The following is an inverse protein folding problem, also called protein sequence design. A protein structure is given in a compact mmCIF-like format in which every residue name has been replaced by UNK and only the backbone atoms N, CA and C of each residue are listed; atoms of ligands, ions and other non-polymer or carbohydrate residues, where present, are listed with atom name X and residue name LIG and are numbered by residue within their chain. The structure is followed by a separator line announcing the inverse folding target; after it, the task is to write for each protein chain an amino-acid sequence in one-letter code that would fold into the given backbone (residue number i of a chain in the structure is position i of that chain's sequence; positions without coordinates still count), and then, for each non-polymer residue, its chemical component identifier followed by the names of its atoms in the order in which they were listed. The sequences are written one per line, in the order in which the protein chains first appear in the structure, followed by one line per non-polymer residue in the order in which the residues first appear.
data_IF_287098867955
#
_entry.id   IF_287098867955
#
_cell.length_a   1.000
_cell.length_b   1.000
_cell.length_c   1.000
_cell.angle_alpha   90.00
_cell.angle_beta   90.00
_cell.angle_gamma   90.00
#
_symmetry.space_group_name_H-M   'P 1'
#
loop_
_entity.id
_entity.type
_entity.pdbx_description
1 polymer ?
#
# COMPACT_ATOMS: atom_id res chain seq x y z
N UNK A 1 -4.95 -16.15 15.16
CA UNK A 1 -5.49 -13.89 14.03
C UNK A 1 -3.83 -13.76 13.58
N UNK A 2 -2.87 -14.61 13.47
CA UNK A 2 -1.72 -14.27 12.90
C UNK A 2 -1.89 -14.52 11.32
N UNK A 3 -2.79 -15.46 11.25
CA UNK A 3 -2.71 -15.73 9.59
C UNK A 3 -3.47 -14.32 8.60
N UNK A 4 -4.26 -13.42 9.54
CA UNK A 4 -5.09 -12.08 8.57
C UNK A 4 -3.94 -11.62 8.64
N UNK A 5 -2.76 -11.12 9.73
CA UNK A 5 -1.88 -10.21 9.75
C UNK A 5 -0.64 -10.57 8.52
N UNK A 6 -0.41 -11.52 8.46
CA UNK A 6 0.44 -11.91 7.61
C UNK A 6 -0.27 -12.20 5.98
N UNK A 7 -1.43 -12.59 6.01
CA UNK A 7 -2.45 -12.56 4.50
C UNK A 7 -2.36 -11.02 4.29
N UNK A 8 -2.35 -10.16 4.82
CA UNK A 8 -2.93 -8.82 4.63
C UNK A 8 -1.13 -7.83 4.27
N UNK A 9 -0.22 -8.20 4.86
CA UNK A 9 1.36 -7.95 4.70
C UNK A 9 1.76 -8.57 3.07
N UNK A 10 1.25 -9.73 2.83
CA UNK A 10 1.41 -10.86 1.45
C UNK A 10 0.60 -10.08 0.59
N UNK A 11 -0.66 -9.04 0.83
CA UNK A 11 -1.51 -8.32 -0.15
C UNK A 11 -1.37 -6.80 -0.59
N UNK A 12 0.18 -6.15 0.35
CA UNK A 12 0.47 -5.00 0.90
C UNK A 12 1.81 -5.20 -0.41
N UNK A 13 2.49 -6.31 -0.32
CA UNK A 13 3.25 -6.71 -0.97
C UNK A 13 3.30 -6.94 -2.53
N UNK A 14 2.60 -7.73 -2.60
CA UNK A 14 1.67 -8.06 -3.90
C UNK A 14 1.66 -6.20 -4.66
N UNK A 15 0.72 -5.44 -4.05
CA UNK A 15 0.23 -3.81 -4.28
C UNK A 15 1.40 -3.17 -5.03
N UNK A 16 2.55 -3.24 -3.97
CA UNK A 16 3.57 -2.46 -3.97
C UNK A 16 4.16 -2.68 -5.61
N UNK A 17 4.66 -3.88 -5.23
CA UNK A 17 5.22 -4.85 -6.95
C UNK A 17 4.43 -4.12 -8.18
N UNK A 18 2.69 -4.24 -8.22
CA UNK A 18 1.57 -3.77 -9.20
C UNK A 18 2.23 -2.04 -8.78
N UNK A 19 2.64 -1.55 -8.12
CA UNK A 19 2.42 -0.08 -8.45
C UNK A 19 4.05 0.57 -8.87
N UNK A 20 4.65 -0.65 -8.79
CA UNK A 20 6.15 -0.10 -9.20
C UNK A 20 6.26 -0.46 -10.95
N UNK A 21 5.66 -1.64 -11.17
CA UNK A 21 5.40 -1.95 -12.69
C UNK A 21 4.23 -0.69 -13.65
N UNK A 22 3.73 0.01 -12.47
CA UNK A 22 2.61 0.77 -12.74
C UNK A 22 3.31 2.12 -13.39
N UNK A 23 4.24 2.69 -12.56
CA UNK A 23 4.40 3.66 -12.31
C UNK A 23 6.18 3.70 -12.74
N UNK A 24 6.72 2.59 -12.53
CA UNK A 24 8.68 2.66 -12.98
C UNK A 24 9.13 2.40 -12.18
N UNK A 25 10.13 1.77 -11.87
CA UNK A 25 11.48 1.07 -10.65
C UNK A 25 11.77 2.68 -9.91
N UNK A 26 11.76 3.55 -11.03
CA UNK A 26 12.72 4.39 -10.26
C UNK A 26 11.47 5.58 -9.08
N UNK A 27 10.31 5.37 -9.41
CA UNK A 27 9.54 5.40 -8.49
C UNK A 27 9.58 4.61 -7.16
N UNK A 28 9.93 3.58 -7.07
CA UNK A 28 9.81 2.59 -5.99
C UNK A 28 10.06 3.01 -4.67
N UNK A 29 11.17 4.01 -3.91
CA UNK A 29 11.10 4.52 -2.68
C UNK A 29 9.90 4.98 -2.32
N UNK A 30 9.17 5.86 -3.40
CA UNK A 30 8.15 7.00 -3.20
C UNK A 30 6.86 5.68 -2.85
N UNK A 31 7.22 4.88 -4.05
CA UNK A 31 5.81 4.12 -3.36
C UNK A 31 5.55 3.38 -2.35
N UNK A 32 7.09 3.17 -1.84
CA UNK A 32 6.79 2.37 -1.08
C UNK A 32 6.96 2.92 0.38
N UNK A 33 7.09 4.57 0.21
CA UNK A 33 7.06 4.98 1.62
C UNK A 33 5.91 5.96 1.86
N UNK A 34 5.00 5.71 0.46
CA UNK A 34 3.55 6.40 0.28
C UNK A 34 3.28 4.94 0.83
N UNK A 35 3.37 3.70 0.41
CA UNK A 35 2.61 2.82 1.37
C UNK A 35 2.20 2.42 2.89
N UNK A 36 3.35 2.43 2.92
CA UNK A 36 4.21 2.59 4.81
C UNK A 36 2.97 3.47 5.42
N UNK A 37 3.21 4.59 5.06
CA UNK A 37 2.61 5.41 5.74
C UNK A 37 1.36 5.63 5.98
N UNK A 38 0.47 5.16 4.79
CA UNK A 38 -1.06 4.45 4.75
C UNK A 38 -0.89 3.48 6.04
N UNK A 39 -0.30 2.34 5.93
CA UNK A 39 -0.59 1.19 6.70
C UNK A 39 -0.10 1.52 7.84
N UNK A 40 0.55 2.47 8.50
CA UNK A 40 0.80 2.73 9.89
C UNK A 40 -0.03 3.58 10.18
N UNK A 41 -1.15 4.15 9.06
CA UNK A 41 -2.46 4.86 9.81
C UNK A 41 -3.49 3.82 9.74
N UNK A 42 -3.59 2.79 9.45
CA UNK A 42 -4.49 1.73 9.89
C UNK A 42 -3.77 0.47 10.59
N UNK A 43 -2.52 0.96 11.08
CA UNK A 43 -2.07 -0.20 12.41
C UNK A 43 -3.19 -0.08 13.26
N UNK A 44 -4.21 0.83 13.62
CA UNK A 44 -4.98 0.79 15.15
C UNK A 44 -6.09 0.66 14.51
N UNK A 45 -6.50 0.57 13.26
CA UNK A 45 -7.93 0.06 13.19
C UNK A 45 -8.03 -1.09 12.99
N UNK A 46 -9.62 -1.29 13.87
CA UNK A 46 -9.88 -2.72 14.49
C UNK A 46 -10.95 -3.49 12.80
N UNK A 47 -10.66 -3.03 11.87
CA UNK A 47 -10.69 -3.59 10.28
C UNK A 47 -9.74 -3.72 9.54
N UNK A 48 -9.03 -4.33 9.70
CA UNK A 48 -8.32 -4.95 8.27
C UNK A 48 -8.28 -5.58 7.24
N UNK A 49 -9.34 -6.34 6.62
CA UNK A 49 -9.72 -6.70 5.29
C UNK A 49 -10.00 -5.17 4.09
N UNK A 50 -9.98 -4.47 4.37
CA UNK A 50 -10.05 -3.42 3.79
C UNK A 50 -8.75 -2.43 3.65
N UNK A 51 -8.02 -2.71 4.21
CA UNK A 51 -6.54 -1.68 4.61
C UNK A 51 -6.19 -2.04 3.00
N UNK A 52 -5.60 -2.69 2.31
CA UNK A 52 -5.34 -2.76 1.31
C UNK A 52 -5.60 -2.10 0.45
N UNK A 53 -6.87 -2.33 -0.26
CA UNK A 53 -7.84 -1.48 -1.71
C UNK A 53 -7.73 0.14 -0.87
N UNK A 54 -8.05 0.42 0.13
CA UNK A 54 -7.67 1.98 0.48
C UNK A 54 -6.59 2.03 0.52
N UNK A 55 -5.46 1.42 0.89
CA UNK A 55 -3.62 2.60 0.80
C UNK A 55 -3.69 2.14 -0.85
N UNK A 56 -4.14 1.42 -1.98
CA UNK A 56 -3.73 1.46 -3.13
C UNK A 56 -4.59 2.68 -3.73
N UNK A 57 -5.99 2.93 -3.26
CA UNK A 57 -6.39 3.88 -3.64
C UNK A 57 -5.73 5.57 -3.81
N UNK A 58 -5.27 5.60 -1.94
CA UNK A 58 -4.51 6.77 -1.70
C UNK A 58 -3.21 7.09 -2.44
N UNK A 59 -2.33 5.68 -2.63
CA UNK A 59 -0.97 6.00 -3.10
C UNK A 59 -1.36 6.07 -4.78
N UNK A 60 -2.45 5.43 -5.34
CA UNK A 60 -2.28 5.75 -6.93
C UNK A 60 -3.19 7.92 -6.41
N UNK A 61 -3.93 7.99 -6.23
CA UNK A 61 -4.12 9.40 -5.94
C UNK A 61 -3.08 10.15 -5.52
N UNK A 62 -2.38 10.45 -4.85
CA UNK A 62 -0.78 10.82 -4.73
C UNK A 62 -0.17 11.00 -5.80
N UNK A 63 0.36 9.74 -6.41
CA UNK A 63 1.08 9.32 -7.51
C UNK A 63 0.78 10.03 -8.75
N UNK A 64 -0.71 10.38 -8.76
CA UNK A 64 -1.17 10.61 -9.65
C UNK A 64 -1.37 12.24 -9.93
N UNK A 65 -0.94 12.92 -8.96
CA UNK A 65 -1.06 14.27 -8.46
C UNK A 65 0.49 14.94 -8.60
N UNK A 66 1.49 14.16 -8.78
CA UNK A 66 2.70 14.56 -9.17
C UNK A 66 3.53 14.16 -10.62
N UNK A 67 2.07 13.84 -11.21
CA UNK A 67 2.04 14.13 -13.17
C UNK A 67 1.69 15.48 -13.00
#
# INVERSE_FOLDING_TARGET
MDDLAEQVSTQLHQMEARLVDDYGPAREADIHAAVQEEHDRFREAKVTTFVPILIERHVRSRLGRTA
#
